data_IF_691754723191
#
_entry.id   IF_691754723191
#
_cell.length_a   1.000
_cell.length_b   1.000
_cell.length_c   1.000
_cell.angle_alpha   90.00
_cell.angle_beta   90.00
_cell.angle_gamma   90.00
#
_symmetry.space_group_name_H-M   'P 1'
#
loop_
_entity.id
_entity.type
_entity.pdbx_description
1 polymer ?
#
# COMPACT_ATOMS: atom_id res chain seq x y z
N UNK A 1 15.48 -4.05 -17.00
CA UNK A 1 14.39 -2.42 -17.40
C UNK A 1 13.39 -2.93 -16.24
N UNK A 2 13.09 -1.87 -15.07
CA UNK A 2 12.04 -2.33 -14.01
C UNK A 2 11.28 -1.22 -14.54
N UNK A 3 10.15 -1.78 -14.68
CA UNK A 3 8.57 -0.99 -14.56
C UNK A 3 8.11 -0.18 -13.52
N UNK A 4 8.26 1.27 -13.71
CA UNK A 4 7.55 2.14 -12.71
C UNK A 4 6.38 2.52 -12.83
N UNK A 5 5.44 1.74 -12.82
CA UNK A 5 4.05 2.06 -12.53
C UNK A 5 3.64 3.00 -12.49
N UNK A 6 3.73 4.05 -12.73
CA UNK A 6 2.97 5.57 -12.35
C UNK A 6 1.46 5.64 -12.44
N UNK A 7 0.93 5.08 -11.05
CA UNK A 7 -0.33 5.12 -10.94
C UNK A 7 -1.25 6.60 -10.97
N UNK A 8 -1.89 7.04 -11.95
CA UNK A 8 -2.61 8.17 -12.29
C UNK A 8 -3.78 8.21 -11.80
N UNK A 9 -4.05 7.98 -10.44
CA UNK A 9 -5.64 7.99 -9.36
C UNK A 9 -6.37 9.34 -9.84
N UNK A 10 -7.29 9.61 -10.74
CA UNK A 10 -8.40 10.83 -10.83
C UNK A 10 -9.23 10.84 -9.67
N UNK A 11 -9.41 12.12 -9.60
CA UNK A 11 -10.48 12.06 -8.69
C UNK A 11 -11.99 12.17 -8.50
N UNK A 12 -12.22 11.48 -7.80
CA UNK A 12 -13.46 11.55 -7.51
C UNK A 12 -13.80 11.53 -5.72
N UNK A 13 -14.90 12.70 -5.66
CA UNK A 13 -15.37 12.58 -4.42
C UNK A 13 -16.41 11.44 -3.81
N UNK A 14 -16.14 10.91 -2.65
CA UNK A 14 -17.68 10.92 -1.73
C UNK A 14 -17.22 10.34 -0.08
N UNK A 15 -17.54 11.40 1.01
CA UNK A 15 -17.81 10.99 2.07
C UNK A 15 -16.62 10.54 2.91
N UNK A 16 -15.44 11.11 3.20
CA UNK A 16 -14.36 11.29 3.90
C UNK A 16 -15.34 9.99 5.35
N UNK A 17 -14.53 8.81 5.26
CA UNK A 17 -14.74 7.86 6.86
C UNK A 17 -13.49 7.82 6.99
N UNK A 18 -12.82 9.26 7.85
CA UNK A 18 -11.21 9.40 8.08
C UNK A 18 -11.11 8.17 8.73
N UNK A 19 -10.30 7.15 8.45
CA UNK A 19 -9.04 6.32 8.88
C UNK A 19 -8.14 7.25 10.05
N UNK A 20 -8.51 7.47 11.22
CA UNK A 20 -8.30 7.79 12.38
C UNK A 20 -6.54 7.46 12.33
N UNK A 21 -6.42 6.14 12.50
CA UNK A 21 -5.00 5.55 11.95
C UNK A 21 -4.89 4.51 10.90
N UNK A 22 -4.03 4.79 10.41
CA UNK A 22 -3.55 4.07 9.12
C UNK A 22 -3.14 2.63 9.20
N UNK A 23 -3.00 2.48 10.34
CA UNK A 23 -2.91 0.58 11.27
C UNK A 23 -3.62 0.09 11.09
N UNK A 24 -4.78 0.56 10.98
CA UNK A 24 -6.01 -0.36 10.04
C UNK A 24 -5.97 -1.17 8.73
N UNK A 25 -4.76 -0.83 7.96
CA UNK A 25 -3.81 -1.19 6.57
C UNK A 25 -3.16 -2.10 6.86
N UNK A 26 -2.47 -2.66 8.54
CA UNK A 26 -1.73 -3.85 8.99
C UNK A 26 -2.85 -4.88 8.89
N UNK A 27 -2.12 -6.34 8.06
CA UNK A 27 -2.42 -7.53 7.93
C UNK A 27 -3.66 -7.56 7.02
N UNK A 28 -4.12 -6.34 5.80
CA UNK A 28 -5.22 -6.57 5.22
C UNK A 28 -4.11 -7.35 3.98
N UNK A 29 -4.84 -7.03 2.64
CA UNK A 29 -3.95 -7.60 1.48
C UNK A 29 -3.79 -6.30 1.23
N UNK A 30 -2.35 -6.69 0.15
CA UNK A 30 -2.47 -5.17 -0.61
C UNK A 30 -3.24 -4.56 -1.15
N UNK A 31 -4.35 -5.22 -2.40
CA UNK A 31 -5.43 -5.03 -2.98
C UNK A 31 -6.62 -4.23 -2.46
N UNK A 32 -6.58 -4.83 -1.03
CA UNK A 32 -7.75 -4.10 0.12
C UNK A 32 -7.21 -3.30 0.63
N UNK A 33 -5.71 -3.20 0.87
CA UNK A 33 -5.09 -1.80 1.91
C UNK A 33 -5.24 -0.66 0.89
N UNK A 34 -5.25 -1.25 -0.73
CA UNK A 34 -4.89 0.08 -1.59
C UNK A 34 -6.24 0.56 -1.64
N UNK A 35 -7.28 -0.20 -2.08
CA UNK A 35 -8.93 0.31 -2.03
C UNK A 35 -9.17 1.07 -1.14
N UNK A 36 -9.03 0.57 0.10
CA UNK A 36 -9.28 1.85 1.47
C UNK A 36 -8.13 3.22 1.65
N UNK A 37 -7.10 2.98 1.38
CA UNK A 37 -5.88 3.98 0.90
C UNK A 37 -6.58 4.94 -0.12
N UNK A 38 -6.84 4.54 -1.02
CA UNK A 38 -7.30 5.58 -2.12
C UNK A 38 -8.68 6.53 -1.63
N UNK A 39 -10.25 5.03 -1.33
CA UNK A 39 -11.02 6.04 -0.68
C UNK A 39 -11.19 6.75 0.15
N UNK A 40 -10.00 6.74 1.27
CA UNK A 40 -9.63 7.89 1.99
C UNK A 40 -8.77 9.28 1.80
N UNK A 41 -8.73 9.24 0.36
CA UNK A 41 -7.97 10.01 0.04
C UNK A 41 -6.14 9.89 0.13
N UNK A 42 -5.83 9.09 0.67
CA UNK A 42 -4.71 8.45 0.85
C UNK A 42 -3.80 8.39 -0.53
N UNK A 43 -2.18 8.75 -0.99
CA UNK A 43 -1.15 8.59 -2.40
C UNK A 43 -0.26 7.15 -1.81
N UNK A 44 -0.12 6.19 -2.26
CA UNK A 44 1.09 5.21 -2.00
C UNK A 44 1.91 5.84 -2.64
N UNK A 45 2.63 6.07 -2.08
CA UNK A 45 4.57 6.93 -2.76
C UNK A 45 5.42 5.76 -3.07
N UNK A 46 5.32 4.22 -2.19
CA UNK A 46 6.44 3.43 -2.59
C UNK A 46 5.79 2.25 -1.75
N UNK A 47 6.02 0.83 -2.06
CA UNK A 47 5.92 -0.41 -1.73
C UNK A 47 6.88 -1.32 -1.35
N UNK A 48 7.56 -1.37 -0.48
CA UNK A 48 8.77 -1.98 -0.10
C UNK A 48 8.32 -3.50 -0.09
N UNK A 49 9.12 -4.79 -0.77
CA UNK A 49 8.47 -6.27 -0.14
C UNK A 49 9.85 -6.46 1.04
N UNK A 50 9.64 -7.09 2.17
CA UNK A 50 10.33 -8.06 2.78
C UNK A 50 10.14 -9.57 2.46
N UNK A 51 11.14 -10.25 2.11
CA UNK A 51 11.29 -11.40 1.94
C UNK A 51 12.51 -11.99 3.01
N UNK A 52 12.40 -13.38 2.67
CA UNK A 52 13.45 -14.07 3.76
C UNK A 52 15.05 -13.64 2.70
N UNK A 53 16.52 -13.06 3.13
CA UNK A 53 17.71 -12.91 2.56
C UNK A 53 17.86 -13.82 1.06
N UNK A 54 17.26 -15.07 1.22
CA UNK A 54 17.58 -16.14 0.42
C UNK A 54 16.48 -15.81 -1.18
N UNK A 55 15.76 -15.23 -0.84
CA UNK A 55 14.77 -15.38 -1.62
C UNK A 55 14.45 -13.57 -2.31
N UNK A 56 14.78 -13.81 -3.34
CA UNK A 56 14.81 -12.36 -4.10
C UNK A 56 13.19 -12.18 -4.60
N UNK A 57 12.55 -11.73 -4.30
CA UNK A 57 11.20 -11.33 -4.51
C UNK A 57 11.26 -9.70 -4.80
N UNK A 58 10.68 -9.21 -6.53
CA UNK A 58 11.12 -8.17 -7.09
C UNK A 58 9.56 -7.61 -7.39
N UNK A 59 8.87 -8.34 -7.42
CA UNK A 59 7.32 -8.16 -8.00
C UNK A 59 6.24 -8.54 -6.91
N UNK A 60 5.46 -7.89 -6.66
CA UNK A 60 4.71 -7.89 -5.91
C UNK A 60 2.95 -7.98 -6.22
N UNK A 61 2.37 -9.09 -5.71
CA UNK A 61 0.75 -9.03 -6.39
C UNK A 61 -0.18 -8.53 -5.05
N UNK A 62 -1.81 -8.67 -5.45
CA UNK A 62 -2.60 -7.91 -4.48
C UNK A 62 -2.82 -8.96 -3.09
N UNK A 63 -2.48 -9.91 -3.40
CA UNK A 63 -2.21 -11.30 -2.34
C UNK A 63 -1.49 -10.96 -1.33
N UNK A 64 -0.07 -9.74 -1.52
CA UNK A 64 0.61 -9.75 -0.74
C UNK A 64 -0.12 -8.89 0.53
N UNK A 65 0.71 -9.33 2.05
CA UNK A 65 0.01 -9.06 3.11
C UNK A 65 0.73 -7.96 3.60
N UNK A 66 0.11 -6.30 4.33
CA UNK A 66 0.73 -5.40 4.76
C UNK A 66 1.08 -5.78 5.81
N UNK A 67 2.40 -5.22 6.07
CA UNK A 67 3.28 -5.52 7.89
C UNK A 67 3.18 -4.36 8.21
N UNK A 68 3.65 -3.29 8.10
CA UNK A 68 3.47 -1.94 8.29
C UNK A 68 3.17 -0.94 7.08
N UNK A 69 2.75 0.56 7.41
CA UNK A 69 2.24 1.37 6.70
C UNK A 69 2.95 2.67 7.64
N UNK A 70 3.46 3.48 6.83
CA UNK A 70 4.27 4.84 7.47
C UNK A 70 3.30 5.75 6.29
N UNK A 71 2.99 7.33 7.16
CA UNK A 71 2.70 8.02 6.78
C UNK A 71 3.69 9.28 6.50
N UNK A 72 3.84 9.78 5.09
CA UNK A 72 4.50 10.50 4.85
C UNK A 72 3.18 11.92 4.61
N UNK A 73 4.24 13.49 4.32
CA UNK A 73 3.99 14.23 4.07
C UNK A 73 2.90 14.44 3.18
N UNK A 74 1.87 15.17 3.20
CA UNK A 74 0.62 15.59 2.28
C UNK A 74 -0.23 14.25 1.61
N UNK A 75 -0.41 13.49 2.51
CA UNK A 75 -1.52 12.01 2.74
C UNK A 75 -0.75 11.04 1.77
N UNK A 76 1.02 11.26 2.19
CA UNK A 76 1.53 9.95 1.57
C UNK A 76 1.64 8.68 2.18
N UNK A 77 1.55 8.02 1.51
CA UNK A 77 1.84 6.67 2.56
C UNK A 77 3.29 5.56 1.75
N UNK A 78 4.24 4.92 2.76
CA UNK A 78 4.93 3.72 2.45
C UNK A 78 4.44 2.84 2.99
N UNK A 79 4.38 1.35 2.11
CA UNK A 79 4.15 0.02 2.82
C UNK A 79 5.03 -0.89 2.40
N UNK A 80 5.12 -1.29 4.20
CA UNK A 80 5.57 -2.71 3.64
C UNK A 80 5.11 -3.95 3.45
N UNK A 81 5.31 -4.63 2.61
CA UNK A 81 4.70 -5.95 2.42
C UNK A 81 5.13 -7.18 2.67
N UNK A 82 4.97 -8.69 2.48
CA UNK A 82 5.03 -9.81 2.74
C UNK A 82 5.11 -10.87 1.89
N UNK A 83 4.67 -11.37 0.88
CA UNK A 83 4.21 -12.87 0.87
C UNK A 83 3.73 -13.81 1.72
N UNK A 84 2.41 -14.25 2.11
CA UNK A 84 2.22 -15.30 3.08
C UNK A 84 2.34 -16.99 2.71
N UNK A 85 2.68 -17.45 3.26
CA UNK A 85 3.07 -18.82 2.97
C UNK A 85 2.11 -19.84 3.16
#
# INVERSE_FOLDING_TARGET
>A
MQKTVEYTGDAASESIGLLSDVSELVGLTLGDALKIANKEGYCIDSVTITAPPKLKIFEYDQSFRVLRVQILEDKRLTILVCKPL
#
